data_IF_565548134705
#
_entry.id   IF_565548134705
#
_cell.length_a   1.000
_cell.length_b   1.000
_cell.length_c   1.000
_cell.angle_alpha   90.00
_cell.angle_beta   90.00
_cell.angle_gamma   90.00
#
_symmetry.space_group_name_H-M   'P 1'
#
loop_
_entity.id
_entity.type
_entity.pdbx_description
1 polymer ?
#
# COMPACT_ATOMS: atom_id res chain seq x y z
N UNK A 1 -13.65 10.85 -16.51
CA UNK A 1 -13.10 10.83 -15.55
C UNK A 1 -12.98 9.89 -14.69
N UNK A 2 -11.95 8.89 -14.50
CA UNK A 2 -11.91 7.31 -13.45
C UNK A 2 -10.97 7.73 -12.14
N UNK A 3 -11.49 6.79 -11.12
CA UNK A 3 -11.07 6.63 -10.06
C UNK A 3 -9.53 5.58 -10.32
N UNK A 4 -8.53 5.79 -9.94
CA UNK A 4 -7.49 4.82 -9.98
C UNK A 4 -7.15 4.19 -8.83
N UNK A 5 -6.32 3.02 -9.15
CA UNK A 5 -5.84 2.73 -7.07
C UNK A 5 -4.71 2.66 -7.55
N UNK A 6 -3.58 3.17 -6.89
CA UNK A 6 -2.23 3.22 -6.68
C UNK A 6 -1.36 3.26 -5.23
N UNK A 7 -0.96 1.87 -5.36
CA UNK A 7 -0.28 1.36 -4.06
C UNK A 7 1.34 1.66 -4.03
N UNK A 8 1.54 2.13 -2.91
CA UNK A 8 2.87 2.63 -2.43
C UNK A 8 3.10 1.72 -1.71
N UNK A 9 4.85 1.55 -1.97
CA UNK A 9 5.32 0.58 -0.83
C UNK A 9 6.98 1.58 -1.02
N UNK A 10 7.46 1.51 0.32
CA UNK A 10 8.98 1.95 -0.03
C UNK A 10 8.83 3.45 -0.84
N UNK A 11 9.67 3.40 -1.89
CA UNK A 11 9.82 4.51 -3.29
C UNK A 11 9.06 3.59 -4.37
N UNK A 12 8.48 2.87 -4.37
CA UNK A 12 7.53 2.18 -5.67
C UNK A 12 6.58 2.19 -5.99
N UNK A 13 5.71 2.28 -6.63
CA UNK A 13 4.49 2.42 -6.76
C UNK A 13 3.65 1.52 -8.03
N UNK A 14 2.33 1.15 -7.75
CA UNK A 14 2.01 -0.51 -8.21
C UNK A 14 0.72 -0.44 -8.52
N UNK A 15 0.04 -1.53 -9.46
CA UNK A 15 -1.28 -1.30 -9.62
C UNK A 15 -1.81 -2.08 -8.57
N UNK A 16 -1.79 -2.81 -7.79
CA UNK A 16 -1.96 -4.03 -7.14
C UNK A 16 -0.83 -3.67 -5.89
N UNK A 17 -1.60 -4.49 -4.85
CA UNK A 17 -0.68 -4.86 -3.77
C UNK A 17 0.34 -5.92 -3.84
N UNK A 18 1.67 -5.40 -4.27
CA UNK A 18 2.77 -6.01 -4.06
C UNK A 18 3.53 -6.83 -3.03
N UNK A 19 3.83 -7.85 -3.73
CA UNK A 19 4.60 -9.10 -2.47
C UNK A 19 4.00 -9.57 -1.75
N UNK A 20 2.75 -9.26 -1.03
CA UNK A 20 2.10 -9.17 0.14
C UNK A 20 0.87 -10.29 -0.13
N UNK A 21 0.92 -11.15 0.76
CA UNK A 21 0.00 -12.34 0.93
C UNK A 21 -1.31 -11.44 1.49
N UNK A 22 -3.02 -11.29 0.63
CA UNK A 22 -3.81 -10.86 2.01
C UNK A 22 -4.23 -11.73 2.94
N UNK A 23 -3.54 -12.88 3.12
CA UNK A 23 -3.39 -13.72 4.26
C UNK A 23 -2.53 -12.79 5.57
N UNK A 24 -1.80 -11.91 5.43
CA UNK A 24 -0.73 -11.29 6.06
C UNK A 24 -1.25 -9.95 6.59
N UNK A 25 -2.35 -9.69 5.79
CA UNK A 25 -3.12 -8.57 6.21
C UNK A 25 -4.45 -7.95 7.38
N UNK A 26 -3.00 -7.49 8.01
CA UNK A 26 -4.39 -7.25 9.71
C UNK A 26 -5.72 -6.64 9.33
N UNK A 27 -6.75 -6.94 9.83
CA UNK A 27 -7.90 -7.06 9.90
C UNK A 27 -8.62 -5.82 10.85
N UNK A 28 -7.72 -5.73 12.09
CA UNK A 28 -8.51 -4.52 13.24
C UNK A 28 -7.44 -3.68 13.69
N UNK A 29 -7.66 -3.23 14.44
CA UNK A 29 -7.10 -1.94 15.28
C UNK A 29 -6.02 -2.63 16.33
N UNK A 30 -4.54 -2.22 16.08
CA UNK A 30 -3.23 -1.70 15.89
C UNK A 30 -3.04 -1.46 17.76
N UNK A 31 -3.39 -2.71 18.83
CA UNK A 31 -3.04 -2.13 20.05
C UNK A 31 -1.91 -3.58 20.46
N UNK A 32 -1.63 -4.85 19.52
CA UNK A 32 -0.66 -5.49 19.60
C UNK A 32 0.66 -5.06 18.69
N UNK A 33 1.09 -4.01 18.06
CA UNK A 33 1.95 -3.28 17.13
C UNK A 33 3.14 -4.00 17.35
N UNK A 34 3.47 -3.24 18.68
CA UNK A 34 5.27 -3.48 19.57
C UNK A 34 5.41 -4.77 19.09
N UNK A 35 5.45 -5.83 19.28
CA UNK A 35 5.40 -6.89 18.92
C UNK A 35 5.68 -7.93 17.76
N UNK A 36 5.82 -6.58 16.61
CA UNK A 36 4.85 -7.47 15.11
C UNK A 36 6.03 -6.82 14.01
N UNK A 37 7.30 -8.10 13.15
CA UNK A 37 7.59 -6.90 12.27
C UNK A 37 6.54 -6.50 11.23
N UNK A 38 5.97 -5.28 10.99
CA UNK A 38 4.52 -4.73 10.35
C UNK A 38 5.63 -3.60 9.36
N UNK A 39 4.95 -4.32 7.98
CA UNK A 39 5.01 -3.33 6.74
C UNK A 39 3.86 -2.38 6.16
N UNK A 40 3.77 -1.74 6.07
CA UNK A 40 2.52 -0.44 5.63
C UNK A 40 2.83 -0.29 3.76
N UNK A 41 1.42 -0.81 2.67
CA UNK A 41 1.37 -0.48 2.12
C UNK A 41 0.60 0.65 1.78
N UNK A 42 0.56 1.46 1.55
CA UNK A 42 -0.53 2.61 1.02
C UNK A 42 -1.21 2.96 -0.04
N UNK A 43 -2.42 2.78 0.07
CA UNK A 43 -3.33 2.81 -1.02
C UNK A 43 -3.47 4.26 -1.52
N UNK A 44 -3.30 4.84 -3.11
CA UNK A 44 -3.86 5.93 -3.18
C UNK A 44 -5.03 6.39 -3.79
N UNK A 45 -6.24 6.94 -3.88
CA UNK A 45 -7.60 6.66 -4.58
C UNK A 45 -6.99 8.13 -5.15
N UNK A 46 -7.32 7.94 -6.91
CA UNK A 46 -6.61 9.39 -7.27
C UNK A 46 -7.66 9.29 -8.56
N UNK A 47 -8.37 10.78 -8.95
CA UNK A 47 -8.95 10.97 -10.07
C UNK A 47 -8.06 10.94 -11.45
N UNK A 48 -7.96 10.55 -12.25
CA UNK A 48 -7.62 10.27 -13.49
C UNK A 48 -8.69 11.00 -14.78
N UNK A 49 -7.77 11.53 -15.84
CA UNK A 49 -8.26 11.30 -17.54
C UNK A 49 -8.87 9.50 -17.61
N UNK A 50 -9.84 9.61 -18.39
CA UNK A 50 -10.29 7.68 -18.78
C UNK A 50 -9.36 7.03 -19.75
N UNK A 51 -8.60 8.29 -20.40
CA UNK A 51 -7.49 8.01 -21.19
C UNK A 51 -5.88 7.54 -20.36
N UNK A 52 -5.76 7.56 -19.24
CA UNK A 52 -5.23 7.36 -18.17
C UNK A 52 -3.94 6.04 -18.12
N UNK A 53 -3.33 5.58 -18.71
CA UNK A 53 -2.28 4.56 -18.76
C UNK A 53 -1.24 4.46 -17.68
N UNK A 54 -1.04 4.03 -16.66
CA UNK A 54 -0.10 3.38 -15.96
C UNK A 54 1.54 3.47 -16.72
N UNK A 55 1.74 2.43 -17.34
CA UNK A 55 2.61 2.01 -18.65
C UNK A 55 3.39 3.59 -19.22
N UNK A 56 2.55 4.27 -19.33
CA UNK A 56 3.08 5.48 -20.41
C UNK A 56 3.14 6.40 -19.10
N UNK A 57 2.99 6.14 -17.84
CA UNK A 57 3.52 7.15 -16.89
C UNK A 57 4.47 6.65 -16.33
N UNK A 58 5.36 8.34 -16.19
CA UNK A 58 6.67 8.15 -15.08
C UNK A 58 6.69 7.92 -13.97
N UNK A 59 7.50 7.46 -13.18
CA UNK A 59 7.49 7.04 -11.53
C UNK A 59 7.38 8.25 -11.21
N UNK A 60 7.81 9.78 -11.50
CA UNK A 60 8.12 10.73 -10.93
C UNK A 60 6.69 11.22 -10.69
N UNK A 61 5.97 11.10 -12.36
CA UNK A 61 4.04 11.70 -12.48
C UNK A 61 3.31 10.33 -11.50
N UNK A 62 3.69 9.42 -11.38
CA UNK A 62 3.00 8.80 -10.39
C UNK A 62 3.35 9.27 -8.83
N UNK A 63 4.12 9.24 -8.36
CA UNK A 63 4.40 9.97 -7.01
C UNK A 63 4.00 11.21 -6.65
N UNK A 64 4.25 11.95 -8.01
CA UNK A 64 2.86 13.39 -7.53
C UNK A 64 1.55 13.72 -7.91
N UNK A 65 1.14 12.09 -8.48
CA UNK A 65 -0.07 11.57 -8.52
C UNK A 65 -0.83 10.85 -6.78
N UNK A 66 0.42 10.32 -5.96
CA UNK A 66 -0.22 9.94 -5.19
C UNK A 66 -0.08 11.11 -3.78
N UNK A 67 0.92 12.16 -4.33
CA UNK A 67 1.04 13.71 -3.13
C UNK A 67 -0.44 14.38 -3.51
N UNK A 68 -1.27 14.30 -4.45
CA UNK A 68 -2.50 14.76 -4.59
C UNK A 68 -3.52 14.31 -4.38
N UNK A 69 -3.61 12.81 -4.18
CA UNK A 69 -4.73 12.21 -3.64
C UNK A 69 -5.83 12.78 -2.47
N UNK A 70 -7.10 12.42 -2.85
CA UNK A 70 -7.98 13.40 -1.76
C UNK A 70 -8.04 12.21 -0.38
N UNK A 71 -7.68 10.62 -0.79
CA UNK A 71 -7.98 9.89 -0.31
C UNK A 71 -7.08 8.53 0.05
N UNK A 72 -6.45 7.70 0.81
CA UNK A 72 -5.64 7.17 1.41
C UNK A 72 -6.10 6.27 2.14
N UNK A 73 -5.36 4.83 2.33
CA UNK A 73 -5.79 3.64 3.01
C UNK A 73 -4.44 3.11 3.32
N UNK A 74 -4.35 2.81 4.49
CA UNK A 74 -2.88 1.68 4.85
C UNK A 74 -3.48 0.74 5.08
N UNK A 75 -2.80 -0.36 4.20
CA UNK A 75 -2.91 -1.71 4.44
C UNK A 75 -1.25 -2.19 5.07
N UNK A 76 -1.95 -2.81 6.58
CA UNK A 76 -0.31 -3.24 7.50
C UNK A 76 -0.21 -4.85 7.19
N UNK A 77 0.44 -4.86 7.15
CA UNK A 77 0.91 -6.79 6.74
C UNK A 77 1.89 -7.22 7.89
N UNK A 78 1.88 -8.45 8.09
CA UNK A 78 2.69 -9.23 9.35
C UNK A 78 4.03 -9.40 8.17
N UNK A 79 5.40 -9.47 8.54
CA UNK A 79 6.17 -10.19 7.69
C UNK A 79 6.80 -11.37 8.62
N UNK A 80 7.08 -11.18 9.96
CA UNK A 80 7.23 -12.42 10.71
C UNK A 80 6.51 -12.00 12.56
N UNK A 81 6.06 -12.95 12.98
CA UNK A 81 5.95 -13.38 14.08
C UNK A 81 7.38 -13.95 14.94
N UNK A 82 7.68 -12.82 15.42
CA UNK A 82 8.61 -13.73 16.16
C UNK A 82 8.51 -14.72 16.84
N UNK A 83 8.41 -15.61 16.84
CA UNK A 83 7.81 -17.17 17.53
C UNK A 83 8.82 -16.72 18.64
N UNK A 84 8.36 -16.15 19.80
CA UNK A 84 8.99 -16.13 21.19
C UNK A 84 8.53 -17.94 21.30
N UNK A 85 9.24 -18.48 20.81
CA UNK A 85 9.59 -20.13 20.90
C UNK A 85 9.45 -20.43 22.55
N UNK A 86 8.42 -20.09 23.66
CA UNK A 86 8.38 -20.43 24.67
C UNK A 86 9.33 -22.12 24.99
N UNK A 87 10.66 -21.84 25.52
CA UNK A 87 10.65 -23.24 25.78
C UNK A 87 10.33 -24.05 26.70
#
# INVERSE_FOLDING_TARGET
>A
MKAIHLYRFNDSIFRKIPFFKEEHRLKTDVMEIDLMNIEIVTEYIVKTHDDFSFDNTSGNDLLSMCKKAQKTIEHYFVIRLDHYDFI
#
